data_IF_190905477822
#
_entry.id   IF_190905477822
#
_cell.length_a   1.000
_cell.length_b   1.000
_cell.length_c   1.000
_cell.angle_alpha   90.00
_cell.angle_beta   90.00
_cell.angle_gamma   90.00
#
_symmetry.space_group_name_H-M   'P 1'
#
loop_
_entity.id
_entity.type
_entity.pdbx_description
1 polymer ?
#
# COMPACT_ATOMS: atom_id res chain seq x y z
N UNK A 1 13.58 8.32 2.53
CA UNK A 1 13.36 6.72 1.84
C UNK A 1 13.26 7.30 0.46
N UNK A 2 13.84 6.80 -0.28
CA UNK A 2 14.10 7.46 -1.92
C UNK A 2 13.28 6.60 -2.89
N UNK A 3 12.26 7.36 -3.08
CA UNK A 3 11.00 6.57 -4.04
C UNK A 3 11.39 5.69 -5.18
N UNK A 4 13.19 5.60 -5.46
CA UNK A 4 13.61 4.61 -6.16
C UNK A 4 13.26 3.19 -5.26
N UNK A 5 13.26 2.94 -3.98
CA UNK A 5 13.10 1.81 -3.20
C UNK A 5 12.00 1.21 -3.63
N UNK A 6 10.71 2.24 -3.50
CA UNK A 6 9.39 1.91 -3.76
C UNK A 6 9.34 1.31 -5.04
N UNK A 7 9.78 1.32 -6.28
CA UNK A 7 9.49 1.09 -7.36
C UNK A 7 10.43 -0.16 -7.71
N UNK A 8 11.21 -0.05 -6.86
CA UNK A 8 12.41 -1.27 -7.39
C UNK A 8 11.42 -2.47 -6.79
N UNK A 9 10.57 -2.42 -5.89
CA UNK A 9 10.04 -2.85 -4.94
C UNK A 9 8.63 -3.64 -5.88
N UNK A 10 7.97 -2.64 -6.27
CA UNK A 10 7.08 -2.88 -6.79
C UNK A 10 6.82 -3.50 -8.40
N UNK A 11 8.67 -3.55 -9.20
CA UNK A 11 8.55 -4.42 -9.74
C UNK A 11 8.90 -5.72 -10.10
N UNK A 12 9.32 -6.20 -8.42
CA UNK A 12 9.89 -7.47 -7.81
C UNK A 12 8.27 -8.44 -7.75
N UNK A 13 7.18 -7.26 -7.18
CA UNK A 13 5.87 -7.86 -6.51
C UNK A 13 5.05 -7.81 -7.74
N UNK A 14 5.28 -7.20 -8.79
CA UNK A 14 4.28 -7.44 -10.28
C UNK A 14 5.14 -8.57 -10.93
N UNK A 15 6.77 -9.02 -10.69
CA UNK A 15 7.26 -10.04 -11.77
C UNK A 15 6.75 -11.35 -10.80
N UNK A 16 6.49 -11.20 -9.41
CA UNK A 16 6.22 -12.98 -8.60
C UNK A 16 4.50 -12.76 -9.03
N UNK A 17 3.93 -12.14 -9.38
CA UNK A 17 2.29 -11.68 -9.39
C UNK A 17 1.87 -11.35 -8.02
N UNK A 18 2.24 -10.67 -7.09
CA UNK A 18 1.52 -10.71 -5.83
C UNK A 18 0.49 -9.41 -5.65
N UNK A 19 -0.39 -9.68 -5.49
CA UNK A 19 -1.25 -8.83 -5.49
C UNK A 19 -0.97 -7.59 -4.26
N UNK A 20 -0.61 -6.15 -4.58
CA UNK A 20 0.10 -5.40 -3.84
C UNK A 20 -1.10 -4.09 -4.49
N UNK A 21 -0.68 -3.24 -3.59
CA UNK A 21 -1.45 -1.39 -3.96
C UNK A 21 0.03 -0.91 -3.49
N UNK A 22 0.06 0.17 -4.03
CA UNK A 22 1.41 1.58 -3.78
C UNK A 22 0.48 2.93 -3.96
N UNK A 23 0.87 3.70 -3.14
CA UNK A 23 0.41 4.93 -3.31
C UNK A 23 1.40 5.94 -2.40
N UNK A 24 1.78 7.07 -3.64
CA UNK A 24 2.43 8.03 -2.94
C UNK A 24 1.59 9.04 -2.79
N UNK A 25 1.65 9.41 -0.77
CA UNK A 25 1.87 10.73 -0.89
C UNK A 25 2.56 12.03 -0.94
N UNK A 26 1.53 13.24 -1.68
CA UNK A 26 1.81 14.54 -2.00
C UNK A 26 2.89 15.24 -0.71
N UNK A 27 2.35 15.33 0.63
CA UNK A 27 2.84 15.46 2.07
C UNK A 27 3.06 14.89 3.19
N UNK A 28 3.94 14.83 3.71
CA UNK A 28 4.44 14.17 4.81
C UNK A 28 5.52 13.27 4.26
N UNK A 29 6.77 12.74 6.18
CA UNK A 29 7.81 12.61 5.36
C UNK A 29 7.81 10.78 6.02
N UNK A 30 9.19 10.32 5.86
CA UNK A 30 9.40 9.35 6.40
C UNK A 30 8.95 9.04 7.82
N UNK A 31 8.14 8.31 8.42
CA UNK A 31 7.66 8.08 9.83
C UNK A 31 6.33 9.21 10.34
N UNK A 32 5.01 9.01 9.31
CA UNK A 32 4.13 9.30 9.87
C UNK A 32 3.26 8.62 10.17
N UNK A 33 3.69 7.74 10.67
CA UNK A 33 2.50 6.65 11.50
C UNK A 33 1.29 6.68 10.79
N UNK A 34 -0.07 6.84 11.46
CA UNK A 34 -0.92 6.92 10.66
C UNK A 34 -1.55 7.85 9.80
N UNK A 35 -0.86 8.95 9.63
CA UNK A 35 -0.50 10.16 8.69
C UNK A 35 -2.37 11.22 9.15
N UNK A 36 -2.37 10.72 10.66
CA UNK A 36 -3.27 12.41 11.10
C UNK A 36 -2.99 13.63 10.41
N UNK A 37 -3.97 14.64 10.09
CA UNK A 37 -3.87 15.41 9.76
C UNK A 37 -2.84 15.89 8.66
N UNK A 38 -2.31 14.91 7.12
CA UNK A 38 -1.53 14.82 5.75
C UNK A 38 -3.28 14.24 4.98
N UNK A 39 -1.99 14.61 3.99
CA UNK A 39 -2.59 13.79 2.98
C UNK A 39 -2.96 12.12 2.88
N UNK A 40 -2.33 11.50 4.15
CA UNK A 40 -2.04 10.21 4.33
C UNK A 40 -2.64 10.00 4.56
N UNK A 41 -3.46 10.95 5.92
CA UNK A 41 -4.88 10.26 6.92
C UNK A 41 -5.91 9.24 6.13
N UNK A 42 -6.39 7.71 6.71
CA UNK A 42 -7.08 7.11 6.84
C UNK A 42 -6.52 6.09 5.27
N UNK A 43 -4.74 6.02 5.45
CA UNK A 43 -4.19 4.79 4.46
C UNK A 43 -4.28 3.33 5.21
N UNK A 44 -4.27 3.28 6.42
CA UNK A 44 -4.40 2.14 7.14
C UNK A 44 -5.84 1.40 7.08
N UNK A 45 -7.06 2.29 7.10
CA UNK A 45 -8.31 1.68 6.38
C UNK A 45 -7.99 1.08 5.10
N UNK A 46 -7.61 1.84 4.28
CA UNK A 46 -7.37 1.28 2.73
C UNK A 46 -6.39 0.33 2.88
N UNK A 47 -5.46 0.07 2.99
CA UNK A 47 -4.72 -0.92 3.46
C UNK A 47 -5.47 -2.24 4.02
N UNK A 48 -6.18 -2.24 5.05
CA UNK A 48 -6.83 -3.31 5.43
C UNK A 48 -7.99 -3.38 4.86
N UNK A 49 -8.93 -2.77 3.81
CA UNK A 49 -9.71 -2.94 2.67
C UNK A 49 -9.16 -3.66 1.73
N UNK A 50 -8.31 -3.52 1.19
CA UNK A 50 -7.53 -4.10 0.46
C UNK A 50 -7.11 -5.46 0.29
N UNK A 51 -6.37 -5.59 1.40
CA UNK A 51 -6.18 -7.18 2.06
C UNK A 51 -7.69 -8.41 2.59
N UNK A 52 -8.78 -7.50 2.90
CA UNK A 52 -10.01 -8.25 2.53
C UNK A 52 -10.30 -8.70 1.37
N UNK A 53 -10.33 -7.14 0.42
CA UNK A 53 -11.03 -7.92 -0.87
C UNK A 53 -10.43 -9.00 -1.77
N UNK A 54 -8.76 -9.39 -1.14
CA UNK A 54 -8.39 -10.38 -1.93
C UNK A 54 -8.01 -11.42 -1.27
N UNK A 55 -8.59 -11.47 0.27
CA UNK A 55 -9.21 -12.46 0.83
C UNK A 55 -10.19 -13.18 0.54
N UNK A 56 -11.09 -12.42 0.48
CA UNK A 56 -12.77 -12.86 -0.03
C UNK A 56 -13.10 -13.22 -1.32
N UNK A 57 -12.06 -12.87 -2.52
CA UNK A 57 -11.94 -13.44 -3.59
C UNK A 57 -11.23 -14.98 -3.54
N UNK A 58 -10.47 -14.59 -2.57
CA UNK A 58 -9.77 -16.54 -2.36
C UNK A 58 -10.59 -17.81 -1.85
N UNK A 59 -11.71 -16.95 -1.36
CA UNK A 59 -12.37 -18.34 -0.17
C UNK A 59 -13.87 -18.82 -1.42
N UNK A 60 -13.47 -19.23 -2.62
CA UNK A 60 -14.03 -20.14 -3.30
C UNK A 60 -13.71 -21.31 -3.22
N UNK A 61 -14.72 -22.87 -1.84
CA UNK A 61 -14.95 -24.11 -2.20
C UNK A 61 -14.93 -24.69 -3.34
#
# INVERSE_FOLDING_TARGET
MTIAATYSREKQLKELRMPYISRDYETGGHGLEIGEDSDAEGWVDEAVSFWKSIGEDGGGR
#
